data_IF_007749830395
#
_entry.id   IF_007749830395
#
_cell.length_a   1.000
_cell.length_b   1.000
_cell.length_c   1.000
_cell.angle_alpha   90.00
_cell.angle_beta   90.00
_cell.angle_gamma   90.00
#
_symmetry.space_group_name_H-M   'P 1'
#
loop_
_entity.id
_entity.type
_entity.pdbx_description
1 polymer ?
#
# COMPACT_ATOMS: atom_id res chain seq x y z
N UNK A 1 1.99 -3.67 5.87
CA UNK A 1 3.60 -4.16 5.64
C UNK A 1 4.04 -3.50 4.78
N UNK A 2 3.86 -2.89 3.59
CA UNK A 2 4.31 -1.96 2.45
C UNK A 2 4.06 -0.81 3.15
N UNK A 3 3.20 -0.33 3.09
CA UNK A 3 3.10 1.20 3.43
C UNK A 3 4.01 1.60 4.85
N UNK A 4 4.47 0.49 5.87
CA UNK A 4 5.23 0.17 6.83
C UNK A 4 6.73 0.45 6.38
N UNK A 5 7.18 -0.46 5.28
CA UNK A 5 8.34 -0.46 4.40
C UNK A 5 8.68 1.16 3.70
N UNK A 6 7.36 1.58 3.52
CA UNK A 6 7.43 2.90 2.97
C UNK A 6 7.94 3.98 3.66
N UNK A 7 7.43 4.36 4.59
CA UNK A 7 7.69 5.11 6.02
C UNK A 7 8.99 4.85 5.98
N UNK A 8 9.81 3.43 6.05
CA UNK A 8 11.14 3.24 6.71
C UNK A 8 12.09 4.13 6.02
N UNK A 9 11.38 3.50 4.76
CA UNK A 9 12.65 4.45 3.04
C UNK A 9 12.15 5.44 3.19
N UNK A 10 11.29 6.35 3.93
CA UNK A 10 11.40 7.72 3.99
C UNK A 10 12.08 8.42 4.47
N UNK A 11 11.91 7.75 5.95
CA UNK A 11 12.90 8.21 7.28
C UNK A 11 14.51 7.62 6.80
N UNK A 12 14.96 6.64 6.27
CA UNK A 12 16.37 6.46 5.64
C UNK A 12 16.48 7.31 4.71
N UNK A 13 15.94 8.12 3.68
CA UNK A 13 15.86 9.08 2.63
C UNK A 13 16.14 10.53 3.25
N UNK A 14 16.05 10.81 4.58
CA UNK A 14 16.37 11.79 5.44
C UNK A 14 17.64 11.99 5.36
N UNK A 15 18.54 10.76 5.51
CA UNK A 15 19.81 10.70 6.91
C UNK A 15 21.06 10.24 5.15
N UNK A 16 20.37 9.36 4.02
CA UNK A 16 20.82 8.52 3.14
C UNK A 16 20.16 9.24 1.77
N UNK A 17 21.76 8.41 0.51
CA UNK A 17 20.88 8.68 -0.64
C UNK A 17 20.43 7.27 -1.09
N UNK A 18 19.19 7.64 -1.42
CA UNK A 18 18.00 6.69 -1.59
C UNK A 18 17.58 6.58 -3.01
N UNK A 19 17.47 5.39 -3.70
CA UNK A 19 16.58 5.44 -5.31
C UNK A 19 15.36 5.82 -5.04
N UNK A 20 15.37 7.16 -5.82
CA UNK A 20 13.84 7.21 -5.70
C UNK A 20 12.81 6.11 -6.45
N UNK A 21 13.25 5.65 -6.95
CA UNK A 21 12.35 4.60 -7.61
C UNK A 21 12.20 3.27 -6.64
N UNK A 22 12.65 3.15 -5.77
CA UNK A 22 12.46 2.50 -4.64
C UNK A 22 10.91 3.16 -3.89
N UNK A 23 10.68 4.46 -3.70
CA UNK A 23 9.36 5.01 -2.64
C UNK A 23 8.71 4.67 -4.40
N UNK A 24 8.30 4.69 -5.24
CA UNK A 24 7.78 5.03 -6.53
C UNK A 24 7.26 3.52 -6.42
N UNK A 25 8.02 2.91 -6.69
CA UNK A 25 7.53 1.06 -6.13
C UNK A 25 6.93 0.80 -4.70
N UNK A 26 7.46 1.23 -3.94
CA UNK A 26 6.38 0.97 -2.71
C UNK A 26 5.19 1.43 -2.40
N UNK A 27 5.08 2.61 -3.07
CA UNK A 27 3.89 3.04 -3.57
C UNK A 27 2.72 2.25 -4.33
N UNK A 28 3.00 1.88 -5.50
CA UNK A 28 2.51 1.10 -6.56
C UNK A 28 2.30 -0.26 -6.17
N UNK A 29 3.16 -0.91 -5.72
CA UNK A 29 3.29 -2.00 -4.53
C UNK A 29 1.78 -1.99 -3.49
N UNK A 30 1.58 -1.05 -2.79
CA UNK A 30 0.65 -1.03 -2.37
C UNK A 30 -0.96 -0.89 -2.62
N UNK A 31 -0.51 0.02 -3.21
CA UNK A 31 -1.93 0.23 -4.15
C UNK A 31 -2.83 -1.91 -5.27
N UNK A 32 -1.44 -2.26 -5.76
CA UNK A 32 -1.68 -3.47 -6.28
C UNK A 32 -2.13 -4.16 -5.22
N UNK A 33 -1.16 -4.64 -3.71
CA UNK A 33 -1.80 -5.55 -3.00
C UNK A 33 -3.42 -4.72 -2.11
N UNK A 34 -3.55 -3.76 -2.53
CA UNK A 34 -5.17 -3.09 -2.05
C UNK A 34 -5.99 -4.22 -3.02
N UNK A 35 -5.95 -3.70 -4.49
CA UNK A 35 -6.56 -4.16 -5.34
C UNK A 35 -6.63 -5.95 -5.45
N UNK A 36 -5.31 -6.84 -4.61
CA UNK A 36 -5.41 -7.99 -4.93
C UNK A 36 -6.24 -8.39 -3.86
N UNK A 37 -6.12 -7.88 -2.62
CA UNK A 37 -7.19 -8.17 -1.59
C UNK A 37 -8.45 -8.08 -1.90
N UNK A 38 -9.07 -7.11 -2.51
CA UNK A 38 -9.93 -6.95 -3.55
C UNK A 38 -10.46 -8.38 -3.93
N UNK A 39 -10.10 -8.58 -5.07
CA UNK A 39 -9.77 -9.62 -5.93
C UNK A 39 -9.63 -11.17 -4.84
N UNK A 40 -9.10 -11.18 -4.11
CA UNK A 40 -8.72 -12.70 -3.11
C UNK A 40 -10.70 -12.63 -2.84
N UNK A 41 -10.81 -11.45 -1.87
CA UNK A 41 -12.62 -11.29 -1.22
C UNK A 41 -13.77 -11.85 -2.40
N UNK A 42 -13.16 -11.18 -3.85
CA UNK A 42 -14.29 -11.45 -4.56
C UNK A 42 -14.35 -12.96 -4.84
N UNK A 43 -13.32 -13.45 -5.41
CA UNK A 43 -13.27 -14.80 -5.47
C UNK A 43 -13.71 -15.85 -4.80
N UNK A 44 -13.76 -15.22 -3.29
CA UNK A 44 -14.18 -16.05 -2.18
C UNK A 44 -15.61 -15.73 -2.14
N UNK A 45 -15.98 -14.77 -2.43
CA UNK A 45 -17.99 -14.21 -2.62
C UNK A 45 -18.03 -13.52 -1.42
N UNK A 46 -17.02 -13.06 -0.56
CA UNK A 46 -16.81 -12.15 0.28
C UNK A 46 -17.01 -11.01 0.19
N UNK A 47 -18.20 -10.23 0.38
CA UNK A 47 -18.81 -8.85 0.42
C UNK A 47 -17.33 -7.79 0.99
N UNK A 48 -17.87 -6.76 -0.22
CA UNK A 48 -16.50 -5.71 0.23
C UNK A 48 -17.24 -4.85 1.07
N UNK A 49 -16.73 -4.53 2.21
CA UNK A 49 -17.23 -3.47 3.16
C UNK A 49 -17.05 -2.17 3.09
N UNK A 50 -18.01 -1.20 2.33
CA UNK A 50 -17.43 0.38 1.77
C UNK A 50 -17.43 1.36 2.70
N UNK A 51 -16.62 2.63 2.60
CA UNK A 51 -16.52 3.01 3.83
C UNK A 51 -17.47 4.11 3.45
N UNK A 52 -17.88 4.25 5.27
CA UNK A 52 -18.98 4.94 5.53
C UNK A 52 -18.20 6.23 6.08
N UNK A 53 -17.99 7.91 5.23
CA UNK A 53 -18.14 8.92 5.55
C UNK A 53 -18.82 8.91 7.20
N UNK A 54 -18.47 9.45 8.29
CA UNK A 54 -19.61 9.64 9.91
C UNK A 54 -20.18 10.73 8.72
N UNK A 55 -21.40 10.75 9.20
CA UNK A 55 -22.11 12.31 9.48
C UNK A 55 -21.54 13.20 9.96
#
# INVERSE_FOLDING_TARGET
VCRRAERAVVALAAGDVVDPAVLVYLNRLSDLLFDWARLANHREGVPETPWRPGR
#
